data_IF_138921479893
#
_entry.id   IF_138921479893
#
_cell.length_a   1.000
_cell.length_b   1.000
_cell.length_c   1.000
_cell.angle_alpha   90.00
_cell.angle_beta   90.00
_cell.angle_gamma   90.00
#
_symmetry.space_group_name_H-M   'P 1'
#
loop_
_entity.id
_entity.type
_entity.pdbx_description
1 polymer ?
#
# COMPACT_ATOMS: atom_id res chain seq x y z
N UNK A 1 -5.31 9.88 -18.06
CA UNK A 1 -4.66 8.09 -18.03
C UNK A 1 -4.74 7.76 -16.68
N UNK A 2 -3.95 8.34 -15.37
CA UNK A 2 -3.59 7.83 -14.04
C UNK A 2 -5.74 7.93 -13.59
N UNK A 3 -6.23 9.45 -13.53
CA UNK A 3 -7.73 9.04 -12.92
C UNK A 3 -8.28 7.60 -13.55
N UNK A 4 -8.42 7.63 -14.72
CA UNK A 4 -9.32 6.61 -15.51
C UNK A 4 -8.65 5.19 -15.37
N UNK A 5 -7.38 5.25 -14.77
CA UNK A 5 -6.80 3.67 -14.39
C UNK A 5 -7.33 3.42 -12.68
N UNK A 6 -7.20 4.43 -11.94
CA UNK A 6 -7.61 4.30 -10.67
C UNK A 6 -9.86 4.30 -10.48
N UNK A 7 -10.02 5.08 -11.49
CA UNK A 7 -11.63 4.78 -11.14
C UNK A 7 -11.81 3.81 -12.20
N UNK A 8 -11.34 2.66 -12.47
CA UNK A 8 -12.00 1.86 -13.07
C UNK A 8 -11.44 0.58 -11.91
N UNK A 9 -10.77 0.83 -11.35
CA UNK A 9 -9.85 0.15 -10.29
C UNK A 9 -10.96 -0.01 -9.23
N UNK A 10 -11.10 1.29 -9.35
CA UNK A 10 -12.28 1.26 -7.85
C UNK A 10 -14.13 0.74 -8.48
N UNK A 11 -14.27 0.40 -9.67
CA UNK A 11 -15.61 -0.07 -10.29
C UNK A 11 -15.26 -1.15 -10.40
N UNK A 12 -14.33 -1.84 -10.57
CA UNK A 12 -13.86 -3.50 -10.58
C UNK A 12 -14.19 -3.63 -9.01
N UNK A 13 -13.00 -3.63 -8.10
CA UNK A 13 -13.71 -3.49 -6.81
C UNK A 13 -15.06 -3.63 -6.34
N UNK A 14 -15.55 -2.76 -6.20
CA UNK A 14 -17.19 -2.43 -6.11
C UNK A 14 -17.90 -3.48 -7.07
N UNK A 15 -17.97 -3.84 -8.00
CA UNK A 15 -18.55 -5.25 -8.29
C UNK A 15 -17.95 -5.92 -7.93
N UNK A 16 -16.56 -6.71 -7.47
CA UNK A 16 -16.30 -7.39 -6.35
C UNK A 16 -17.17 -7.54 -4.90
N UNK A 17 -17.49 -6.40 -5.12
CA UNK A 17 -18.19 -6.46 -3.54
C UNK A 17 -19.67 -6.72 -3.83
N UNK A 18 -20.35 -5.93 -4.39
CA UNK A 18 -21.36 -6.03 -4.77
C UNK A 18 -21.81 -7.72 -5.54
N UNK A 19 -21.16 -8.06 -6.34
CA UNK A 19 -21.12 -10.00 -6.35
C UNK A 19 -21.00 -10.72 -5.18
N UNK A 20 -20.09 -10.29 -4.06
CA UNK A 20 -20.18 -11.39 -2.86
C UNK A 20 -21.75 -10.74 -1.92
N UNK A 21 -21.83 -9.43 -1.86
CA UNK A 21 -23.44 -8.97 -1.29
C UNK A 21 -24.79 -9.93 -1.58
N UNK A 22 -24.48 -9.83 -2.97
CA UNK A 22 -25.53 -10.70 -3.50
C UNK A 22 -25.99 -12.21 -3.71
N UNK A 23 -24.27 -12.19 -3.29
CA UNK A 23 -24.38 -14.27 -2.68
C UNK A 23 -24.63 -14.60 -1.98
N UNK A 24 -24.65 -13.67 -0.51
CA UNK A 24 -24.72 -13.57 0.58
C UNK A 24 -26.37 -13.61 0.57
N UNK A 25 -27.10 -12.13 -0.30
CA UNK A 25 -28.65 -12.45 -0.26
C UNK A 25 -29.64 -12.73 -1.14
N UNK A 26 -28.77 -14.24 -1.50
CA UNK A 26 -29.64 -14.85 -2.64
C UNK A 26 -30.55 -14.36 -3.87
N UNK A 27 -29.26 -13.48 -4.65
CA UNK A 27 -30.04 -12.96 -5.57
C UNK A 27 -30.00 -13.91 -6.83
N UNK A 28 -30.81 -13.14 -7.80
CA UNK A 28 -31.09 -13.98 -9.23
C UNK A 28 -29.67 -14.38 -9.77
N UNK A 29 -29.51 -15.84 -10.16
CA UNK A 29 -28.17 -16.05 -10.79
C UNK A 29 -27.74 -15.49 -12.21
N UNK A 30 -28.63 -14.87 -12.69
CA UNK A 30 -28.92 -14.02 -14.28
C UNK A 30 -28.09 -12.73 -13.72
N UNK A 31 -28.24 -12.07 -12.57
CA UNK A 31 -27.65 -10.95 -12.38
C UNK A 31 -26.15 -11.07 -11.65
N UNK A 32 -26.29 -12.23 -11.32
CA UNK A 32 -24.88 -12.49 -10.53
C UNK A 32 -23.46 -12.68 -12.00
N UNK A 33 -24.47 -13.79 -13.16
CA UNK A 33 -23.35 -13.15 -14.53
C UNK A 33 -23.09 -12.30 -15.03
N UNK A 34 -24.22 -11.09 -15.28
CA UNK A 34 -24.01 -10.05 -15.74
C UNK A 34 -22.94 -9.14 -14.94
N UNK A 35 -22.95 -9.29 -13.49
CA UNK A 35 -21.70 -8.71 -12.54
C UNK A 35 -20.10 -9.40 -12.59
N UNK A 36 -20.26 -10.77 -12.68
CA UNK A 36 -19.55 -11.21 -13.70
C UNK A 36 -18.40 -10.84 -14.49
N UNK A 37 -19.69 -10.97 -15.63
CA UNK A 37 -19.21 -10.68 -16.85
C UNK A 37 -18.52 -8.87 -17.23
N UNK A 38 -19.20 -8.03 -16.31
CA UNK A 38 -19.08 -6.63 -16.36
C UNK A 38 -17.43 -6.46 -15.60
N UNK A 39 -17.34 -7.03 -14.69
CA UNK A 39 -16.56 -7.15 -13.29
C UNK A 39 -14.90 -8.04 -14.56
N UNK A 40 -15.01 -8.82 -15.49
CA UNK A 40 -14.33 -9.59 -16.66
C UNK A 40 -13.62 -8.20 -17.56
N UNK A 41 -14.61 -7.84 -18.27
CA UNK A 41 -14.42 -7.00 -19.12
C UNK A 41 -13.81 -5.21 -18.33
N UNK A 42 -14.35 -4.84 -17.14
CA UNK A 42 -13.44 -3.62 -16.45
C UNK A 42 -12.04 -3.98 -15.97
N UNK A 43 -11.78 -5.20 -16.04
CA UNK A 43 -10.50 -5.72 -15.55
C UNK A 43 -9.36 -6.02 -17.03
N UNK A 44 -9.82 -5.96 -18.04
CA UNK A 44 -9.46 -6.87 -19.29
C UNK A 44 -9.35 -5.45 -19.74
N UNK A 45 -10.32 -4.44 -19.53
CA UNK A 45 -9.81 -2.86 -20.47
C UNK A 45 -9.15 -2.31 -19.37
N UNK A 46 -8.90 -2.89 -17.88
CA UNK A 46 -7.72 -1.63 -16.93
C UNK A 46 -6.39 -2.46 -17.23
N UNK A 47 -6.12 -3.45 -17.66
CA UNK A 47 -4.51 -4.37 -18.30
C UNK A 47 -4.64 -3.41 -19.38
N UNK A 48 -5.35 -3.44 -20.18
CA UNK A 48 -5.33 -2.63 -21.64
C UNK A 48 -4.73 -1.02 -21.61
N UNK A 49 -5.38 -0.47 -20.46
CA UNK A 49 -4.67 1.20 -20.29
C UNK A 49 -3.53 1.06 -19.61
N UNK A 50 -3.55 -0.13 -19.10
CA UNK A 50 -2.02 -0.08 -18.50
C UNK A 50 -0.39 -0.80 -19.25
N UNK A 51 -0.77 -0.69 -20.13
CA UNK A 51 -0.39 -1.20 -21.39
C UNK A 51 0.58 0.12 -21.83
N UNK A 52 1.75 0.37 -20.77
CA UNK A 52 2.57 2.00 -20.61
C UNK A 52 3.04 2.38 -19.49
N UNK A 53 2.48 1.61 -18.71
CA UNK A 53 2.81 1.82 -16.76
C UNK A 53 4.08 1.21 -16.52
N UNK A 54 4.49 0.13 -17.23
CA UNK A 54 5.72 -0.20 -17.76
C UNK A 54 6.84 0.09 -17.48
N UNK A 55 6.98 1.34 -18.74
CA UNK A 55 7.84 2.37 -18.89
C UNK A 55 7.84 3.56 -17.98
N UNK A 56 6.66 4.01 -17.61
CA UNK A 56 6.66 5.04 -16.34
C UNK A 56 7.20 4.54 -15.41
N UNK A 57 6.92 3.20 -14.47
CA UNK A 57 7.60 2.53 -13.42
C UNK A 57 9.31 2.66 -13.49
N UNK A 58 9.40 2.12 -15.00
CA UNK A 58 11.14 2.23 -15.60
C UNK A 58 11.88 3.49 -15.15
N UNK A 59 10.95 4.49 -15.71
CA UNK A 59 11.62 5.82 -15.52
C UNK A 59 11.39 6.32 -13.99
N UNK A 60 10.28 6.26 -13.39
CA UNK A 60 10.41 6.40 -11.43
C UNK A 60 11.37 5.92 -11.45
N UNK A 61 11.50 4.51 -11.68
CA UNK A 61 13.00 3.80 -10.75
C UNK A 61 14.06 4.69 -11.41
N UNK A 62 14.45 4.68 -12.24
CA UNK A 62 15.49 5.71 -12.73
C UNK A 62 15.80 6.97 -12.08
N UNK A 63 15.32 7.94 -11.44
CA UNK A 63 14.85 8.90 -10.89
C UNK A 63 15.06 8.89 -9.43
N UNK A 64 14.58 7.86 -8.99
CA UNK A 64 14.96 7.10 -7.49
C UNK A 64 16.13 7.50 -7.30
N UNK A 65 17.32 6.40 -8.43
CA UNK A 65 18.51 6.31 -8.13
C UNK A 65 19.37 7.68 -7.59
N UNK A 66 18.43 8.76 -8.07
CA UNK A 66 19.35 9.90 -7.98
C UNK A 66 18.61 10.49 -6.35
N UNK A 67 18.06 9.83 -5.67
CA UNK A 67 17.63 10.77 -4.36
C UNK A 67 19.05 10.32 -2.93
N UNK A 68 19.12 10.94 -2.41
CA UNK A 68 20.26 11.35 -1.37
C UNK A 68 20.32 10.43 -0.61
N UNK A 69 18.97 9.77 0.00
CA UNK A 69 19.35 9.05 1.13
C UNK A 69 19.33 7.32 0.68
N UNK A 70 19.96 6.69 1.32
CA UNK A 70 20.54 5.39 0.58
C UNK A 70 19.32 4.35 0.61
N UNK A 71 18.63 4.42 1.58
CA UNK A 71 17.74 3.30 2.25
C UNK A 71 16.29 3.56 1.60
N UNK A 72 15.96 5.14 1.52
CA UNK A 72 15.21 5.41 0.57
C UNK A 72 15.13 5.29 -0.90
N UNK A 73 16.08 5.61 -1.08
CA UNK A 73 16.51 5.06 -2.48
C UNK A 73 16.73 3.69 -2.90
N UNK A 74 16.94 2.98 -2.31
CA UNK A 74 17.11 1.41 -2.09
C UNK A 74 15.64 0.62 -2.20
N UNK A 75 14.67 1.41 -1.60
CA UNK A 75 13.34 0.48 -1.26
C UNK A 75 12.57 1.40 -2.27
N UNK A 76 12.58 2.32 -2.67
CA UNK A 76 11.85 3.12 -4.06
C UNK A 76 12.44 2.36 -5.30
N UNK A 77 13.74 2.30 -5.62
CA UNK A 77 14.07 1.71 -6.66
C UNK A 77 14.16 0.59 -7.21
N UNK A 78 13.95 -0.59 -5.95
CA UNK A 78 13.34 -2.01 -5.84
C UNK A 78 11.83 -2.28 -6.16
N UNK A 79 11.27 -0.95 -5.17
CA UNK A 79 10.11 -0.89 -5.41
C UNK A 79 9.53 -0.81 -6.69
N UNK A 80 9.75 0.17 -7.39
CA UNK A 80 9.47 0.80 -9.19
C UNK A 80 10.04 -0.40 -10.04
N UNK A 81 10.91 -0.65 -9.57
CA UNK A 81 11.51 -2.50 -10.52
C UNK A 81 10.58 -3.69 -10.35
N UNK A 82 10.21 -3.62 -9.48
CA UNK A 82 9.12 -4.73 -9.16
C UNK A 82 7.52 -4.25 -9.50
N UNK A 83 7.33 -3.38 -9.69
CA UNK A 83 6.12 -2.64 -10.29
C UNK A 83 6.14 -2.62 -11.45
N UNK A 84 7.38 -2.57 -11.97
CA UNK A 84 7.60 -2.71 -13.98
C UNK A 84 7.07 -3.95 -14.02
N UNK A 85 8.40 -5.06 -13.74
CA UNK A 85 7.95 -6.31 -13.34
C UNK A 85 6.65 -7.42 -13.52
N UNK A 86 5.49 -6.55 -12.58
CA UNK A 86 4.46 -6.66 -12.26
C UNK A 86 3.40 -6.54 -13.66
N UNK A 87 3.63 -5.42 -13.95
CA UNK A 87 2.62 -4.67 -15.33
C UNK A 87 3.18 -5.25 -16.61
N UNK A 88 4.69 -6.10 -16.89
CA UNK A 88 5.01 -6.80 -17.80
C UNK A 88 4.20 -8.23 -17.53
N UNK A 89 4.31 -8.45 -16.51
CA UNK A 89 3.30 -9.65 -16.41
C UNK A 89 1.88 -9.68 -17.18
N UNK A 90 1.39 -8.22 -16.35
CA UNK A 90 -0.07 -7.99 -16.74
C UNK A 90 -0.60 -7.91 -18.22
N UNK A 91 0.88 -7.34 -18.76
CA UNK A 91 1.01 -7.51 -20.33
C UNK A 91 0.72 -8.69 -21.17
N UNK A 92 1.81 -9.65 -20.60
CA UNK A 92 1.65 -10.92 -21.10
C UNK A 92 0.36 -12.00 -20.67
N UNK A 93 -0.22 -11.44 -19.38
CA UNK A 93 -1.21 -12.27 -19.12
C UNK A 93 -2.67 -11.56 -20.04
N UNK A 94 -2.54 -10.29 -20.45
CA UNK A 94 -3.26 -10.33 -21.37
C UNK A 94 -3.47 -10.31 -22.88
N UNK A 95 -1.76 -10.44 -23.09
CA UNK A 95 -1.74 -10.91 -24.52
C UNK A 95 -1.91 -12.58 -24.93
N UNK A 96 -2.27 -13.04 -23.44
CA UNK A 96 -2.20 -14.50 -23.31
C UNK A 96 -4.27 -14.85 -23.47
N UNK A 97 -5.29 -13.30 -23.12
CA UNK A 97 -6.56 -13.69 -23.22
C UNK A 97 -7.04 -13.29 -24.43
N UNK A 98 -6.24 -12.53 -25.14
CA UNK A 98 -6.68 -12.19 -26.67
C UNK A 98 -6.51 -12.85 -27.41
N UNK A 99 -5.68 -14.19 -27.16
CA UNK A 99 -5.31 -15.12 -28.07
C UNK A 99 -4.22 -14.53 -28.95
N UNK A 100 -3.18 -13.99 -28.58
CA UNK A 100 -1.87 -13.55 -29.51
C UNK A 100 -0.78 -14.87 -29.18
N UNK A 101 -0.84 -15.37 -27.77
CA UNK A 101 0.11 -15.95 -26.99
C UNK A 101 -1.16 -17.13 -26.96
N UNK A 102 -0.99 -18.36 -27.84
CA UNK A 102 -2.08 -19.37 -27.47
C UNK A 102 -1.70 -20.49 -26.48
N UNK A 103 -0.53 -20.62 -25.79
CA UNK A 103 0.25 -21.67 -25.01
C UNK A 103 0.78 -20.98 -23.74
N UNK A 104 0.09 -19.82 -23.36
CA UNK A 104 0.38 -19.23 -21.82
C UNK A 104 -0.64 -20.19 -20.39
N UNK A 105 0.64 -20.18 -19.46
CA UNK A 105 -0.34 -20.86 -18.22
C UNK A 105 -0.51 -19.73 -17.46
N UNK A 106 -1.75 -18.97 -17.61
CA UNK A 106 -2.05 -18.10 -17.15
C UNK A 106 -2.08 -18.01 -15.48
N UNK A 107 -1.88 -18.90 -15.29
CA UNK A 107 -2.18 -19.32 -13.35
C UNK A 107 -0.60 -19.22 -12.95
N UNK A 108 0.15 -19.60 -13.35
CA UNK A 108 1.54 -19.16 -13.44
C UNK A 108 2.12 -17.82 -13.60
N UNK A 109 2.03 -17.36 -14.72
CA UNK A 109 1.81 -16.05 -14.77
C UNK A 109 1.51 -14.80 -13.86
N UNK A 110 0.22 -15.68 -13.53
CA UNK A 110 -1.08 -14.61 -12.25
C UNK A 110 -0.34 -14.49 -10.90
N UNK A 111 0.47 -15.96 -10.44
CA UNK A 111 0.90 -16.16 -8.97
C UNK A 111 2.53 -15.34 -9.30
N UNK A 112 3.18 -15.39 -10.24
CA UNK A 112 4.23 -14.54 -10.65
C UNK A 112 4.21 -12.62 -10.58
N UNK A 113 3.22 -12.50 -11.34
CA UNK A 113 2.57 -11.08 -11.03
C UNK A 113 2.29 -10.66 -9.22
N UNK A 114 1.31 -11.42 -9.01
CA UNK A 114 0.88 -10.85 -7.39
C UNK A 114 2.22 -11.16 -6.65
N UNK A 115 3.31 -12.11 -7.04
CA UNK A 115 4.29 -11.50 -5.71
C UNK A 115 5.50 -10.46 -6.21
N UNK A 116 5.56 -10.03 -7.06
CA UNK A 116 6.54 -9.13 -7.44
C UNK A 116 5.47 -7.70 -6.98
N UNK A 117 4.05 -7.93 -7.16
CA UNK A 117 3.38 -6.67 -6.90
C UNK A 117 3.47 -6.85 -5.25
N UNK A 118 3.47 -8.12 -4.39
CA UNK A 118 3.80 -7.94 -3.02
C UNK A 118 5.07 -7.29 -2.26
N UNK A 119 6.08 -8.02 -3.08
CA UNK A 119 7.58 -7.31 -3.05
C UNK A 119 7.45 -5.94 -2.72
N UNK A 120 6.90 -4.76 -4.04
CA UNK A 120 6.96 -3.71 -3.98
C UNK A 120 6.25 -3.16 -3.07
N UNK A 121 5.38 -3.95 -2.74
CA UNK A 121 4.02 -3.30 -1.27
C UNK A 121 4.84 -3.35 -0.10
N UNK A 122 5.68 -4.46 0.30
CA UNK A 122 6.80 -4.50 1.34
C UNK A 122 7.21 -3.19 1.28
N UNK A 123 8.18 -3.12 0.01
CA UNK A 123 9.18 -2.12 0.49
C UNK A 123 8.25 -0.74 0.24
N UNK A 124 7.45 -0.43 -0.58
CA UNK A 124 6.48 0.91 -0.16
C UNK A 124 6.15 1.15 1.21
N UNK A 125 6.00 0.10 1.73
CA UNK A 125 5.69 -0.20 3.32
C UNK A 125 6.67 0.28 4.53
N UNK A 126 7.71 -0.30 3.92
CA UNK A 126 9.46 -0.23 4.46
C UNK A 126 9.45 1.37 4.29
N UNK A 127 9.17 1.72 3.39
CA UNK A 127 10.05 3.13 3.05
C UNK A 127 8.73 4.08 3.95
N UNK A 128 7.45 4.15 3.86
CA UNK A 128 6.76 4.78 4.59
C UNK A 128 6.92 4.92 6.24
N UNK A 129 6.80 3.54 7.15
CA UNK A 129 7.81 3.21 7.86
C UNK A 129 8.77 3.82 8.49
N UNK A 130 10.05 4.39 7.55
CA UNK A 130 11.12 4.63 7.56
C UNK A 130 10.80 6.16 7.44
N UNK A 131 10.32 6.76 6.79
CA UNK A 131 9.67 8.03 6.27
C UNK A 131 9.17 8.31 7.96
N UNK A 132 8.19 7.62 8.69
CA UNK A 132 7.85 7.88 9.97
C UNK A 132 8.81 8.10 10.84
N UNK A 133 9.46 6.99 11.01
CA UNK A 133 10.47 7.06 12.31
C UNK A 133 11.46 8.25 12.17
N UNK A 134 11.98 8.94 10.51
CA UNK A 134 12.97 9.99 10.09
C UNK A 134 12.12 11.12 11.35
N UNK A 135 10.88 11.26 11.13
CA UNK A 135 9.72 12.29 11.01
C UNK A 135 9.96 12.15 13.00
N UNK A 136 9.74 11.18 13.35
CA UNK A 136 9.25 10.98 15.02
C UNK A 136 10.76 11.67 15.81
N UNK A 137 11.86 11.38 14.85
CA UNK A 137 13.02 11.54 15.72
C UNK A 137 13.03 12.84 15.49
N UNK A 138 13.03 13.52 14.30
CA UNK A 138 13.13 15.22 14.35
C UNK A 138 12.21 15.69 15.30
N UNK A 139 10.27 15.06 15.61
CA UNK A 139 9.92 15.90 16.50
C UNK A 139 10.21 15.51 18.07
N UNK A 140 11.15 14.35 17.95
CA UNK A 140 11.71 14.13 19.18
C UNK A 140 12.61 15.43 20.05
N UNK A 141 13.73 15.40 18.86
CA UNK A 141 14.89 16.37 18.84
C UNK A 141 14.23 18.01 19.21
N UNK A 142 13.10 18.18 18.38
CA UNK A 142 12.30 19.91 18.76
C UNK A 142 11.80 19.51 19.75
N UNK A 143 10.69 19.08 20.24
CA UNK A 143 10.94 19.04 21.33
C UNK A 143 11.80 19.05 22.56
N UNK A 144 13.04 18.35 22.65
CA UNK A 144 14.30 18.20 23.60
C UNK A 144 14.84 20.03 23.43
N UNK A 145 15.12 20.40 22.19
CA UNK A 145 14.94 22.02 22.09
C UNK A 145 14.32 22.65 23.17
N UNK A 146 13.06 22.33 22.88
CA UNK A 146 11.39 23.57 23.50
C UNK A 146 11.63 23.42 24.70
N UNK A 147 12.37 22.41 25.42
CA UNK A 147 11.72 21.83 26.84
C UNK A 147 12.99 23.00 27.37
N UNK A 148 12.19 24.12 28.44
CA UNK A 148 12.60 24.85 29.37
C UNK A 148 14.03 24.04 30.16
N UNK A 149 15.53 24.79 30.22
CA UNK A 149 16.26 24.50 31.22
C UNK A 149 15.68 24.05 32.36
N UNK A 150 15.75 23.28 32.92
CA UNK A 150 15.29 21.88 34.74
C UNK A 150 16.46 22.62 35.17
N UNK A 151 15.59 23.90 36.32
CA UNK A 151 16.66 24.10 37.26
C UNK A 151 17.99 23.82 38.46
N UNK A 152 17.83 22.48 38.33
CA UNK A 152 17.98 21.22 39.48
C UNK A 152 19.22 20.35 38.84
N UNK A 153 20.58 20.49 39.32
CA UNK A 153 21.51 19.39 38.70
C UNK A 153 20.81 17.68 39.62
N UNK A 154 20.80 17.04 38.84
CA UNK A 154 19.94 15.50 39.25
C UNK A 154 21.15 14.63 39.55
N UNK A 155 21.28 15.20 41.15
CA UNK A 155 21.93 13.89 41.85
C UNK A 155 21.00 12.40 41.55
N UNK A 156 22.12 11.60 40.79
CA UNK A 156 21.70 10.16 40.65
C UNK A 156 21.93 9.54 41.67
N UNK A 157 21.01 9.24 42.75
CA UNK A 157 21.17 7.45 43.51
C UNK A 157 20.69 6.73 42.41
N UNK A 158 21.35 5.21 42.22
CA UNK A 158 21.18 4.03 41.79
C UNK A 158 19.91 3.23 42.63
N UNK A 159 18.75 3.24 42.15
CA UNK A 159 17.65 2.26 42.82
C UNK A 159 17.40 0.57 42.06
N UNK A 160 18.03 0.21 42.61
CA UNK A 160 18.36 -1.33 42.01
C UNK A 160 17.20 -1.93 42.88
N UNK A 161 15.64 -2.03 41.79
CA UNK A 161 14.60 -2.76 42.38
C UNK A 161 14.14 -3.48 40.99
N UNK A 162 13.55 -4.61 40.84
CA UNK A 162 13.77 -5.33 39.05
C UNK A 162 11.85 -5.61 39.10
N UNK A 163 10.97 -4.60 40.18
CA UNK A 163 9.98 -4.96 39.67
C UNK A 163 9.06 -3.65 39.36
N UNK A 164 9.77 -2.26 38.71
CA UNK A 164 9.30 -1.87 37.89
C UNK A 164 9.45 -1.81 36.11
N UNK A 165 9.53 -2.77 35.81
CA UNK A 165 10.16 -3.26 34.45
C UNK A 165 8.81 -2.75 33.70
N UNK A 166 7.76 -3.76 33.88
CA UNK A 166 6.87 -3.93 33.05
C UNK A 166 6.08 -2.22 33.47
N UNK A 167 5.45 -1.69 33.90
CA UNK A 167 4.80 -0.44 33.99
C UNK A 167 5.81 0.63 33.40
N UNK A 168 6.68 0.39 33.63
CA UNK A 168 8.00 1.41 32.43
C UNK A 168 8.08 1.42 31.45
N UNK A 169 7.96 -0.04 30.95
CA UNK A 169 7.69 -0.30 29.36
C UNK A 169 6.49 -0.48 28.83
N UNK A 170 5.54 -0.44 29.18
CA UNK A 170 4.07 -0.05 28.83
C UNK A 170 3.95 1.16 28.59
N UNK A 171 4.83 2.20 29.76
CA UNK A 171 4.62 3.64 29.60
C UNK A 171 5.21 4.41 28.49
N UNK A 172 6.33 3.71 28.59
CA UNK A 172 7.30 3.80 27.28
C UNK A 172 6.60 3.61 25.89
N UNK A 173 6.28 2.88 25.80
CA UNK A 173 5.41 1.74 24.80
C UNK A 173 4.27 2.73 24.36
N UNK A 174 3.51 3.12 25.41
CA UNK A 174 2.52 4.05 25.25
C UNK A 174 2.77 6.11 24.84
N UNK A 175 3.75 6.23 25.21
CA UNK A 175 4.17 7.51 24.55
C UNK A 175 5.11 7.51 23.53
N UNK A 176 5.46 6.17 23.44
CA UNK A 176 6.21 5.83 21.62
C UNK A 176 5.04 5.94 20.36
N UNK A 177 3.69 4.83 21.10
CA UNK A 177 2.55 4.97 20.10
C UNK A 177 1.92 6.41 20.12
N UNK A 178 2.07 7.15 20.83
CA UNK A 178 1.25 8.42 20.95
C UNK A 178 2.13 9.14 20.12
N UNK A 179 3.16 9.27 19.89
CA UNK A 179 4.44 10.43 19.05
C UNK A 179 3.98 10.03 17.70
N UNK A 180 4.18 8.72 17.54
CA UNK A 180 4.11 8.02 15.89
C UNK A 180 2.30 7.91 15.76
N UNK A 181 1.26 8.22 16.47
CA UNK A 181 0.01 8.73 16.14
C UNK A 181 -0.02 10.11 15.52
N UNK A 182 0.52 10.91 16.52
CA UNK A 182 0.79 12.24 16.64
C UNK A 182 1.34 12.84 15.28
N UNK A 183 2.54 12.10 15.31
CA UNK A 183 3.13 12.62 13.53
C UNK A 183 2.96 12.14 13.03
N UNK A 184 1.57 10.64 12.66
CA UNK A 184 1.26 10.05 11.69
C UNK A 184 0.03 11.14 11.23
N UNK A 185 -0.21 11.44 12.16
CA UNK A 185 -1.71 12.58 12.03
C UNK A 185 -1.51 13.98 11.20
N UNK A 186 -0.03 14.53 12.02
CA UNK A 186 0.59 15.65 11.70
C UNK A 186 0.53 16.00 9.98
N UNK A 187 1.05 14.21 9.62
CA UNK A 187 1.79 14.43 8.02
C UNK A 187 0.67 13.31 7.37
N UNK A 188 -0.60 13.94 6.61
CA UNK A 188 -1.46 13.56 5.87
C UNK A 188 -0.74 12.32 4.56
N UNK A 189 -0.09 13.32 3.78
CA UNK A 189 0.41 12.69 2.62
C UNK A 189 0.93 10.93 3.25
N UNK A 190 1.36 11.28 4.40
CA UNK A 190 1.91 9.85 4.48
C UNK A 190 1.45 9.06 4.98
N UNK A 191 0.09 9.41 5.66
CA UNK A 191 -0.84 8.98 6.40
C UNK A 191 -1.48 7.98 5.45
N UNK A 192 -1.80 9.00 4.48
CA UNK A 192 -2.61 8.41 3.39
C UNK A 192 -1.95 7.35 2.34
N UNK A 193 -0.63 7.36 2.21
CA UNK A 193 0.32 6.15 1.48
C UNK A 193 0.33 4.92 2.23
N UNK A 194 0.55 5.11 3.96
CA UNK A 194 0.52 3.83 4.66
C UNK A 194 -0.73 3.62 4.45
N UNK A 195 -2.15 4.03 4.93
CA UNK A 195 -3.33 3.43 4.84
C UNK A 195 -3.37 2.73 3.32
N UNK A 196 -3.12 3.26 2.33
CA UNK A 196 -3.52 2.70 1.06
C UNK A 196 -2.44 1.71 0.98
N UNK A 197 -1.38 1.46 1.35
CA UNK A 197 -0.09 0.23 1.06
C UNK A 197 -1.18 -0.68 1.99
N UNK A 198 -1.49 -0.45 3.10
CA UNK A 198 -1.76 -1.41 4.45
C UNK A 198 -3.51 -2.43 3.38
N UNK A 199 -3.84 -1.17 2.37
CA UNK A 199 -5.02 -1.61 2.55
C UNK A 199 -4.77 -3.18 1.12
N UNK A 200 -3.95 -2.35 0.07
CA UNK A 200 -3.19 -3.07 -1.02
C UNK A 200 -3.13 -4.23 -0.15
N UNK A 201 -2.27 -4.88 0.56
CA UNK A 201 -0.99 -5.41 1.06
C UNK A 201 -2.06 -7.08 0.83
N UNK A 202 -3.59 -7.09 1.36
CA UNK A 202 -4.58 -8.18 1.35
C UNK A 202 -5.08 -8.92 0.46
N UNK A 203 -4.93 -8.25 -0.88
CA UNK A 203 -5.40 -8.25 -2.36
C UNK A 203 -4.18 -9.28 -2.72
N UNK A 204 -2.49 -9.22 -2.76
CA UNK A 204 -2.10 -9.98 -3.07
C UNK A 204 -1.79 -11.19 -2.26
N UNK A 205 -1.68 -11.20 -0.87
CA UNK A 205 -1.71 -12.26 -0.21
C UNK A 205 -2.98 -13.40 -0.25
N UNK A 206 -4.29 -12.92 -0.70
CA UNK A 206 -5.74 -13.51 -0.81
C UNK A 206 -5.06 -14.77 -1.53
N UNK A 207 -4.79 -13.37 -3.68
CA UNK A 207 -3.97 -14.16 -4.66
C UNK A 207 -3.27 -15.54 -4.42
N UNK A 208 -2.49 -15.08 -3.41
CA UNK A 208 -1.29 -16.12 -3.57
C UNK A 208 -1.72 -17.54 -2.45
N UNK A 209 -3.02 -17.25 -1.78
CA UNK A 209 -3.04 -18.46 -0.50
C UNK A 209 -1.92 -18.10 0.04
N UNK A 210 -2.09 -17.27 0.87
CA UNK A 210 -1.04 -16.69 1.99
C UNK A 210 -1.58 -16.59 3.08
N UNK A 211 -2.68 -16.10 2.70
CA UNK A 211 -3.89 -15.34 4.11
C UNK A 211 -5.13 -15.27 3.16
N UNK A 212 -5.89 -16.32 3.70
CA UNK A 212 -7.00 -16.47 2.62
C UNK A 212 -8.19 -15.77 3.48
N UNK A 213 -8.46 -14.14 3.05
CA UNK A 213 -9.74 -12.99 3.68
C UNK A 213 -10.51 -13.08 3.31
N UNK A 214 -11.07 -13.75 1.98
CA UNK A 214 -12.19 -14.05 1.13
C UNK A 214 -12.06 -12.85 0.52
N UNK A 215 -13.29 -12.94 -0.70
CA UNK A 215 -13.76 -11.89 -1.80
C UNK A 215 -14.38 -10.55 -1.35
N UNK A 216 -15.28 -10.82 -0.63
CA UNK A 216 -15.58 -9.33 0.44
C UNK A 216 -14.50 -8.90 0.68
N UNK A 217 -13.61 -9.14 1.84
CA UNK A 217 -12.76 -8.17 2.20
C UNK A 217 -11.90 -7.68 1.54
N UNK A 218 -11.25 -8.80 0.35
CA UNK A 218 -10.42 -8.19 -0.59
C UNK A 218 -11.28 -7.15 -1.54
N UNK A 219 -12.35 -7.36 -1.85
CA UNK A 219 -13.28 -5.77 -2.47
C UNK A 219 -13.31 -4.98 -2.17
N UNK A 220 -13.53 -4.78 -0.31
CA UNK A 220 -13.27 -3.82 0.33
C UNK A 220 -12.25 -2.99 0.38
N UNK A 221 -11.29 -3.71 0.80
CA UNK A 221 -9.50 -2.93 0.95
C UNK A 221 -9.40 -2.76 -0.44
N UNK A 222 -9.86 -3.57 -1.51
CA UNK A 222 -9.38 -2.70 -2.94
C UNK A 222 -10.36 -1.84 -3.57
N UNK A 223 -11.48 -1.44 -2.89
CA UNK A 223 -12.40 -0.11 -2.81
C UNK A 223 -11.97 0.96 -2.43
N UNK A 224 -11.83 0.99 -0.95
CA UNK A 224 -10.66 1.86 0.00
C UNK A 224 -9.40 2.36 -0.49
N UNK A 225 -8.87 1.61 -1.16
CA UNK A 225 -7.30 2.06 -1.60
C UNK A 225 -7.89 2.84 -2.61
N UNK A 226 -8.51 2.03 -3.56
CA UNK A 226 -8.84 3.61 -4.77
C UNK A 226 -9.43 4.30 -4.76
N UNK A 227 -10.57 4.84 -3.66
CA UNK A 227 -10.91 6.14 -2.71
C UNK A 227 -9.92 6.76 -2.90
N UNK A 228 -8.86 6.23 -1.35
CA UNK A 228 -7.81 7.13 -1.33
C UNK A 228 -7.05 7.36 -2.14
N UNK A 229 -6.83 6.66 -3.27
CA UNK A 229 -6.26 7.14 -4.54
C UNK A 229 -6.54 8.37 -5.42
N UNK A 230 -8.25 7.99 -5.22
CA UNK A 230 -8.71 9.31 -6.28
C UNK A 230 -9.05 10.67 -4.82
N UNK A 231 -8.78 10.40 -3.82
CA UNK A 231 -8.44 11.56 -2.73
C UNK A 231 -7.26 12.27 -2.86
N UNK A 232 -6.65 11.65 -3.07
CA UNK A 232 -4.99 12.20 -3.21
C UNK A 232 -4.65 12.97 -4.93
N UNK A 233 -5.43 12.35 -5.71
CA UNK A 233 -5.56 13.01 -6.70
C UNK A 233 -6.24 14.22 -7.03
N UNK A 234 -7.38 14.03 -6.33
CA UNK A 234 -8.22 15.22 -6.12
C UNK A 234 -7.72 16.12 -5.06
N UNK A 235 -6.99 16.36 -4.30
CA UNK A 235 -6.18 16.99 -3.70
C UNK A 235 -4.62 16.89 -3.43
N UNK A 236 -3.92 17.72 -4.42
CA UNK A 236 -2.68 17.29 -4.67
C UNK A 236 -1.80 17.98 -3.69
N UNK A 237 -2.15 18.59 -2.71
CA UNK A 237 -1.46 19.13 -1.51
C UNK A 237 -1.39 17.88 -0.41
N UNK A 238 -2.80 16.57 -0.96
CA UNK A 238 -1.92 15.64 0.01
C UNK A 238 -1.01 14.73 -0.32
N UNK A 239 -0.11 15.01 -1.79
CA UNK A 239 0.35 14.40 -2.02
C UNK A 239 1.85 13.86 -1.51
N UNK A 240 2.43 13.05 -1.05
CA UNK A 240 3.64 12.45 -0.80
C UNK A 240 4.46 13.04 -1.54
N UNK A 241 5.37 14.16 -1.70
CA UNK A 241 6.70 13.93 -2.30
C UNK A 241 8.08 13.57 -1.89
N UNK A 242 8.60 12.24 -2.26
CA UNK A 242 9.64 11.95 -2.03
C UNK A 242 10.71 13.15 -2.30
#
# INVERSE_FOLDING_TARGET
MAVLVVTRRAAQYACTLLGYTLQKGGAAAELRRTVSQLEAHMSLTRKLLRLGNSVEALEAAKRAIHLSDSVLRLCLTVSHLNRAMYFACDNVLWAGKTGLISKLDQQKWSQRSFRYYLFALILNLTRDVYELRLLMECEARYRATKAPPSPYPSTTLPNNSPTAALPVMSVRLRKQLHLFVTVLFSNPPLLLDLLKNSCDIFIPLDRLGIYPTGTGFVGACGLASSVLSILTMVHPWLKLKP
#
